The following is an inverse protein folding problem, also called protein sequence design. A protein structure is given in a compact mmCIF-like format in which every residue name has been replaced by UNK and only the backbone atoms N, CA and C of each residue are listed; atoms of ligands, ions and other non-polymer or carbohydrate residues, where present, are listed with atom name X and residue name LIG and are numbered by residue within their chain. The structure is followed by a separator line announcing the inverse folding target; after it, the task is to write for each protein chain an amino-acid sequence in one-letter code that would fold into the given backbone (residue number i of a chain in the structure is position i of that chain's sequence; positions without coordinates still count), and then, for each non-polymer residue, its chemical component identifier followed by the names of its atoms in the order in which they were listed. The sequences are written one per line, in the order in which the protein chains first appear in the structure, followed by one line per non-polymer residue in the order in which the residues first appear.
data_IF_736401235760
#
_entry.id   IF_736401235760
#
_cell.length_a   1.000
_cell.length_b   1.000
_cell.length_c   1.000
_cell.angle_alpha   90.00
_cell.angle_beta   90.00
_cell.angle_gamma   90.00
#
_symmetry.space_group_name_H-M   'P 1'
#
loop_
_entity.id
_entity.type
_entity.pdbx_description
1 polymer ?
#
# COMPACT_ATOMS: atom_id res chain seq x y z
N UNK A 1 9.40 48.13 26.81
CA UNK A 1 9.45 47.56 25.69
C UNK A 1 10.26 46.42 25.17
N UNK A 2 9.72 44.77 25.51
CA UNK A 2 10.98 43.52 24.98
C UNK A 2 10.01 43.10 24.52
N UNK A 3 10.06 42.71 22.77
CA UNK A 3 9.53 41.65 22.27
C UNK A 3 10.41 40.71 23.00
N UNK A 4 9.68 39.09 22.98
CA UNK A 4 10.42 38.28 23.10
C UNK A 4 9.59 37.59 21.28
N UNK A 5 10.91 37.91 20.73
CA UNK A 5 10.67 36.77 19.37
C UNK A 5 10.81 35.68 19.45
N UNK A 6 9.37 34.63 19.49
CA UNK A 6 9.89 33.26 19.64
C UNK A 6 9.43 32.91 18.00
N UNK A 7 11.03 32.22 18.29
CA UNK A 7 11.64 31.99 16.61
C UNK A 7 10.67 30.95 16.50
N UNK A 8 9.58 30.61 15.54
CA UNK A 8 8.99 29.56 15.31
C UNK A 8 9.80 28.91 13.89
N UNK A 9 11.15 27.75 14.42
CA UNK A 9 11.65 27.19 13.74
C UNK A 9 10.53 26.10 12.96
N UNK A 10 9.90 26.54 12.13
CA UNK A 10 8.48 25.46 11.01
C UNK A 10 10.13 24.46 10.01
N UNK A 11 10.51 23.75 10.96
CA UNK A 11 10.96 22.40 10.32
C UNK A 11 10.59 21.86 9.51
N UNK A 12 10.23 22.17 7.97
CA UNK A 12 9.86 21.49 6.57
C UNK A 12 10.88 20.16 6.69
N UNK A 13 10.87 19.28 7.77
CA UNK A 13 10.79 17.81 6.93
C UNK A 13 9.92 17.63 5.66
N UNK A 14 10.87 18.15 4.68
CA UNK A 14 10.58 17.40 3.27
C UNK A 14 11.52 15.85 3.30
N UNK A 15 10.08 15.32 3.65
CA UNK A 15 10.58 13.80 3.77
C UNK A 15 10.32 12.93 2.31
N UNK A 16 11.74 13.21 1.63
CA UNK A 16 11.51 12.11 0.49
C UNK A 16 10.79 10.96 1.10
N UNK A 17 9.40 10.88 1.26
CA UNK A 17 8.83 9.96 1.01
C UNK A 17 8.88 8.67 0.15
N UNK A 18 9.87 7.62 0.23
CA UNK A 18 10.28 6.13 -0.07
C UNK A 18 8.65 5.83 -0.86
N UNK A 19 8.16 6.11 -1.60
CA UNK A 19 7.25 5.40 -3.02
C UNK A 19 7.75 4.19 -3.77
N UNK A 20 6.20 3.22 -3.42
CA UNK A 20 6.38 2.23 -4.39
C UNK A 20 6.19 2.07 -5.63
N UNK A 21 7.61 1.95 -6.64
CA UNK A 21 7.64 1.92 -8.25
C UNK A 21 8.06 0.48 -8.91
N UNK A 22 6.90 0.30 -9.70
CA UNK A 22 7.58 -0.67 -10.71
C UNK A 22 6.74 -1.62 -10.64
N UNK A 23 6.92 -2.99 -11.05
CA UNK A 23 6.15 -4.05 -11.22
C UNK A 23 6.18 -4.95 -10.17
N UNK A 24 5.38 -5.72 -9.65
CA UNK A 24 5.89 -6.72 -8.37
C UNK A 24 4.20 -8.06 -8.81
N UNK A 25 4.89 -9.08 -9.04
CA UNK A 25 3.61 -10.12 -8.81
C UNK A 25 3.41 -10.03 -7.57
N UNK A 26 1.69 -10.34 -7.64
CA UNK A 26 0.86 -10.53 -6.55
C UNK A 26 0.55 -12.00 -6.49
N UNK A 27 1.02 -12.48 -5.37
CA UNK A 27 0.16 -14.00 -4.66
C UNK A 27 -1.03 -13.68 -3.52
N UNK A 28 -1.93 -14.31 -3.56
CA UNK A 28 -2.70 -14.50 -2.92
C UNK A 28 -2.40 -16.39 -1.99
N UNK A 29 -2.88 -16.12 -0.99
CA UNK A 29 -3.26 -17.84 -0.32
C UNK A 29 -4.14 -18.23 -0.59
N UNK A 30 -4.24 -19.63 -0.18
CA UNK A 30 -5.90 -20.28 -0.35
C UNK A 30 -6.73 -20.48 -1.36
N UNK A 31 -8.33 -19.89 -1.01
CA UNK A 31 -8.94 -19.84 -2.30
C UNK A 31 -8.51 -18.78 -2.87
N UNK A 32 -8.35 -17.75 -3.01
CA UNK A 32 -8.25 -16.16 -3.80
C UNK A 32 -6.74 -16.53 -5.15
N UNK A 33 -6.42 -17.54 -4.93
CA UNK A 33 -5.29 -17.65 -6.12
C UNK A 33 -5.87 -17.41 -7.87
N UNK A 34 -7.03 -17.56 -8.03
CA UNK A 34 -7.43 -17.04 -9.52
C UNK A 34 -7.14 -15.19 -9.40
N UNK A 35 -7.33 -14.95 -8.27
CA UNK A 35 -6.56 -12.92 -7.83
C UNK A 35 -5.07 -12.96 -8.77
N UNK A 36 -4.38 -13.93 -8.01
CA UNK A 36 -2.94 -13.74 -8.71
C UNK A 36 -2.87 -13.38 -9.87
N UNK A 37 -1.69 -12.27 -10.30
CA UNK A 37 -1.19 -11.47 -11.46
C UNK A 37 -0.25 -10.59 -11.14
N UNK A 38 -0.48 -9.19 -11.60
CA UNK A 38 1.06 -8.34 -11.90
C UNK A 38 0.67 -7.30 -11.72
N UNK A 39 1.07 -6.44 -10.54
CA UNK A 39 0.68 -4.90 -9.81
C UNK A 39 1.74 -4.57 -10.16
N UNK A 40 1.56 -2.81 -10.79
CA UNK A 40 2.20 -1.94 -11.40
C UNK A 40 2.07 -0.65 -10.33
N UNK A 41 2.80 -0.13 -9.63
CA UNK A 41 2.92 0.80 -8.93
C UNK A 41 3.56 1.93 -9.54
N UNK A 42 2.93 3.38 -9.61
CA UNK A 42 3.41 4.21 -10.12
C UNK A 42 3.08 5.64 -9.41
N UNK A 43 3.81 6.09 -8.53
CA UNK A 43 3.78 6.96 -7.32
C UNK A 43 2.46 7.26 -6.48
N UNK A 44 1.48 7.34 -6.50
CA UNK A 44 -0.01 7.53 -5.51
C UNK A 44 -1.18 6.33 -6.04
N UNK A 45 -0.68 5.61 -7.43
CA UNK A 45 -1.70 4.70 -7.64
C UNK A 45 -1.01 3.66 -7.99
N UNK A 46 -1.66 2.57 -8.46
CA UNK A 46 -1.64 1.04 -8.71
C UNK A 46 -2.85 0.62 -9.62
N UNK A 47 -1.86 -0.54 -10.27
CA UNK A 47 -3.01 -1.60 -11.55
C UNK A 47 -2.74 -2.64 -11.41
N UNK A 48 -4.05 -3.59 -11.05
CA UNK A 48 -3.40 -5.14 -10.49
C UNK A 48 -4.07 -5.53 -11.83
N UNK A 49 -3.23 -6.66 -12.66
CA UNK A 49 -4.13 -7.37 -14.01
C UNK A 49 -3.97 -8.68 -13.22
N UNK A 50 -5.06 -9.99 -12.83
CA UNK A 50 -5.50 -10.55 -12.41
C UNK A 50 -5.35 -11.80 -13.44
N UNK A 51 -5.11 -12.36 -12.87
CA UNK A 51 -5.02 -14.11 -13.83
C UNK A 51 -6.80 -14.31 -14.59
N UNK A 52 -7.45 -14.01 -14.50
CA UNK A 52 -9.03 -14.18 -14.01
C UNK A 52 -9.18 -13.21 -15.54
N UNK A 53 -8.31 -12.36 -15.47
CA UNK A 53 -8.61 -11.36 -16.83
C UNK A 53 -8.96 -10.05 -16.12
N UNK A 54 -9.57 -9.96 -14.90
CA UNK A 54 -10.12 -8.19 -14.34
C UNK A 54 -8.60 -7.46 -13.82
N UNK A 55 -8.77 -6.13 -14.51
CA UNK A 55 -8.31 -5.17 -13.85
C UNK A 55 -8.70 -4.29 -12.90
N UNK A 56 -7.79 -4.23 -11.96
CA UNK A 56 -8.12 -3.59 -10.76
C UNK A 56 -7.49 -1.95 -10.51
N UNK A 57 -7.99 -0.54 -10.43
CA UNK A 57 -7.13 0.00 -9.98
C UNK A 57 -7.59 0.29 -8.60
N UNK A 58 -6.70 1.23 -8.38
CA UNK A 58 -6.63 1.30 -6.87
C UNK A 58 -5.03 2.78 -6.51
N UNK A 59 -5.75 3.22 -5.25
CA UNK A 59 -5.02 4.13 -4.70
C UNK A 59 -4.10 4.04 -3.06
N UNK A 60 -2.93 4.71 -3.31
CA UNK A 60 -1.87 4.37 -2.51
C UNK A 60 -1.67 5.69 -0.96
N UNK A 61 -1.78 4.75 -0.39
CA UNK A 61 -2.15 5.79 1.24
C UNK A 61 -0.97 5.47 2.21
N UNK A 62 -0.03 6.22 2.20
CA UNK A 62 1.42 6.37 2.59
C UNK A 62 1.50 6.77 4.15
N UNK A 63 1.08 5.63 5.42
CA UNK A 63 1.18 6.33 6.28
C UNK A 63 2.37 6.16 7.11
N UNK A 64 2.59 6.30 8.42
CA UNK A 64 3.43 6.69 9.01
C UNK A 64 4.14 5.52 9.31
N UNK A 65 3.73 4.34 9.76
CA UNK A 65 4.13 2.61 9.93
C UNK A 65 3.43 2.26 8.75
N UNK A 66 2.18 2.38 7.96
CA UNK A 66 1.94 1.14 7.11
C UNK A 66 1.68 1.86 5.42
N UNK A 67 1.38 1.32 4.93
CA UNK A 67 1.07 1.64 3.65
C UNK A 67 -0.54 1.11 3.02
N UNK A 68 -1.06 2.02 2.67
CA UNK A 68 -2.34 1.41 1.90
C UNK A 68 -2.61 1.26 0.86
N UNK A 69 -3.31 0.02 -0.05
CA UNK A 69 -4.00 -0.11 -0.93
C UNK A 69 -5.68 -0.40 -0.79
N UNK A 70 -6.03 1.04 -1.47
CA UNK A 70 -7.76 1.04 -1.57
C UNK A 70 -7.90 0.90 -3.00
N UNK A 71 -9.21 0.05 -3.49
CA UNK A 71 -8.98 -0.53 -4.40
C UNK A 71 -10.38 0.11 -5.20
N UNK A 72 -10.36 0.59 -6.04
CA UNK A 72 -11.68 1.96 -6.70
C UNK A 72 -12.86 1.37 -6.86
N UNK A 73 -13.91 1.63 -6.63
CA UNK A 73 -15.10 1.47 -6.38
C UNK A 73 -15.28 0.11 -5.71
N UNK A 74 -14.72 -0.28 -4.88
CA UNK A 74 -14.91 -1.44 -4.07
C UNK A 74 -14.87 -0.96 -2.36
N UNK A 75 -15.02 -1.37 -1.39
CA UNK A 75 -14.72 -1.57 0.38
C UNK A 75 -13.19 -2.38 0.35
N UNK A 76 -12.36 -2.89 -0.48
CA UNK A 76 -10.98 -3.37 -0.51
C UNK A 76 -10.15 -2.86 0.27
N UNK A 77 -9.30 -3.09 0.77
CA UNK A 77 -8.01 -2.55 1.05
C UNK A 77 -7.03 -3.49 1.84
N UNK A 78 -5.87 -3.10 0.65
CA UNK A 78 -4.52 -3.92 1.51
C UNK A 78 -3.18 -3.35 2.27
N UNK A 79 -2.86 -3.81 3.22
CA UNK A 79 -2.16 -2.95 3.93
C UNK A 79 -0.92 -3.89 4.58
N UNK A 80 0.41 -3.29 4.19
CA UNK A 80 1.44 -3.73 4.63
C UNK A 80 2.11 -2.50 5.42
N UNK A 81 3.62 -3.12 5.92
CA UNK A 81 4.60 -2.49 6.88
C UNK A 81 5.07 -1.23 5.88
N UNK A 82 5.31 -0.49 6.50
CA UNK A 82 5.93 0.66 5.32
C UNK A 82 7.34 0.38 5.25
N UNK A 83 8.40 -0.19 6.23
CA UNK A 83 9.56 -0.63 6.64
C UNK A 83 9.84 -1.69 5.62
N UNK A 84 8.87 -2.45 4.76
CA UNK A 84 8.84 -3.52 3.93
C UNK A 84 9.22 -2.65 2.46
N UNK A 85 8.88 -1.69 2.06
CA UNK A 85 8.73 -0.94 0.86
C UNK A 85 10.08 -1.20 0.29
N UNK A 86 11.29 -1.62 0.37
CA UNK A 86 12.48 -1.74 -0.26
C UNK A 86 13.15 -3.13 -0.55
N UNK A 87 12.17 -4.05 -0.08
CA UNK A 87 12.49 -5.87 0.25
C UNK A 87 11.91 -6.04 -1.16
N UNK A 88 12.42 -7.78 -1.53
CA UNK A 88 12.26 -8.23 -2.87
C UNK A 88 11.10 -8.65 -2.67
N UNK A 89 10.49 -9.15 -1.34
CA UNK A 89 9.16 -9.58 -0.97
C UNK A 89 8.48 -8.65 0.07
N UNK A 90 7.15 -8.44 -0.23
CA UNK A 90 5.95 -7.76 0.95
C UNK A 90 4.91 -8.75 1.08
N UNK A 91 4.68 -8.41 2.53
CA UNK A 91 3.84 -9.70 2.69
C UNK A 91 2.59 -8.50 3.33
N UNK A 92 1.43 -9.06 3.01
CA UNK A 92 0.21 -7.96 2.93
C UNK A 92 -1.36 -8.63 3.47
N UNK A 93 -1.67 -7.59 3.86
CA UNK A 93 -3.47 -8.45 4.38
C UNK A 93 -4.36 -7.63 3.50
N UNK A 94 -5.42 -7.92 3.96
CA UNK A 94 -6.78 -7.90 3.02
C UNK A 94 -7.59 -7.60 3.87
N UNK A 95 -8.60 -6.38 3.84
CA UNK A 95 -9.55 -6.35 5.14
C UNK A 95 -10.51 -5.52 4.22
N UNK A 96 -11.83 -5.64 4.88
CA UNK A 96 -13.30 -5.14 4.03
C UNK A 96 -13.63 -4.14 4.90
N UNK A 97 -13.43 -2.73 4.48
CA UNK A 97 -13.98 -1.60 5.16
C UNK A 97 -15.29 -1.16 5.13
N UNK A 98 -16.31 -2.06 4.66
CA UNK A 98 -17.57 -1.84 5.32
C UNK A 98 -17.90 -2.50 6.07
N UNK A 99 -17.40 -3.61 6.91
CA UNK A 99 -17.50 -4.29 7.85
C UNK A 99 -17.42 -3.70 9.26
N UNK A 100 -17.89 -2.66 9.53
CA UNK A 100 -18.48 -1.75 10.52
C UNK A 100 -18.02 -2.44 12.26
N UNK A 101 -18.94 -3.67 11.62
CA UNK A 101 -19.24 -4.73 13.30
C UNK A 101 -17.67 -5.52 13.33
N UNK A 102 -16.74 -4.59 14.11
CA UNK A 102 -15.94 -5.82 15.44
C UNK A 102 -15.11 -4.17 15.43
N UNK A 103 -15.27 -3.33 17.02
CA UNK A 103 -14.36 -3.16 17.15
C UNK A 103 -13.09 -4.20 18.12
N UNK A 104 -11.89 -3.57 17.50
CA UNK A 104 -10.70 -3.99 17.71
C UNK A 104 -10.30 -5.26 17.20
N UNK A 105 -10.85 -6.13 15.82
CA UNK A 105 -10.06 -7.06 14.94
C UNK A 105 -10.75 -6.87 13.65
N UNK A 106 -9.82 -6.51 13.00
CA UNK A 106 -10.09 -5.65 11.45
C UNK A 106 -10.02 -7.12 10.79
N UNK A 107 -10.89 -7.65 10.14
CA UNK A 107 -11.42 -8.97 9.79
C UNK A 107 -10.60 -9.02 8.51
N UNK A 108 -9.36 -9.65 8.71
CA UNK A 108 -8.76 -9.83 7.19
C UNK A 108 -9.57 -10.57 6.29
N UNK A 109 -9.67 -10.42 5.25
CA UNK A 109 -10.28 -11.46 4.31
C UNK A 109 -9.24 -12.18 4.22
N UNK A 110 -8.25 -11.99 3.92
CA UNK A 110 -7.45 -13.13 2.87
C UNK A 110 -5.84 -11.86 3.01
N UNK A 111 -4.97 -12.52 2.90
CA UNK A 111 -3.59 -12.19 2.73
C UNK A 111 -2.89 -12.51 1.82
N UNK A 112 -1.31 -12.48 1.42
CA UNK A 112 -0.73 -12.89 0.03
C UNK A 112 0.43 -12.14 0.35
N UNK A 113 1.20 -12.18 -1.07
CA UNK A 113 2.86 -11.58 -1.10
C UNK A 113 2.80 -11.00 -2.31
N UNK A 114 3.42 -9.68 -2.39
CA UNK A 114 3.78 -8.86 -3.28
C UNK A 114 5.77 -9.26 -3.91
N UNK A 115 6.33 -9.69 -4.79
CA UNK A 115 7.23 -10.12 -5.02
C UNK A 115 7.52 -9.22 -6.59
N UNK A 116 8.84 -8.48 -6.37
CA UNK A 116 9.31 -7.72 -7.21
C UNK A 116 10.11 -8.29 -8.22
N UNK A 117 9.78 -8.19 -9.32
CA UNK A 117 9.99 -8.92 -11.07
C UNK A 117 10.52 -7.61 -11.10
N UNK A 118 11.26 -6.74 -10.86
CA UNK A 118 12.24 -5.64 -11.55
C UNK A 118 12.98 -4.98 -10.46
N UNK A 119 13.94 -4.46 -9.87
CA UNK A 119 14.93 -3.50 -8.98
C UNK A 119 14.61 -2.57 -10.47
N UNK A 120 14.07 -1.28 -10.32
CA UNK A 120 13.81 -0.44 -11.10
C UNK A 120 14.27 0.24 -9.65
N UNK A 121 15.52 1.39 -10.18
CA UNK A 121 16.01 1.92 -8.67
C UNK A 121 14.73 3.16 -9.07
N UNK A 122 14.33 3.61 -7.36
CA UNK A 122 13.61 4.43 -6.73
C UNK A 122 14.74 6.11 -7.61
N UNK A 123 13.94 6.98 -8.54
CA UNK A 123 14.67 7.84 -8.74
C UNK A 123 14.78 8.84 -7.94
#
# INVERSE_FOLDING_TARGET
MKSLAILIIFLFFNSNQEKLYGKFKIEYEDRFKSQNGIVIFKDSIYERHLKNGKVVKGKIKYKKFSIELEDVGTNLEMDFYKGDIDKDTIFFNTRDLNNKAVTNNDIVINSGKLIRLKKEKSL
#
